data_IF_778178343725
#
_entry.id   IF_778178343725
#
_cell.length_a   1.000
_cell.length_b   1.000
_cell.length_c   1.000
_cell.angle_alpha   90.00
_cell.angle_beta   90.00
_cell.angle_gamma   90.00
#
_symmetry.space_group_name_H-M   'P 1'
#
loop_
_entity.id
_entity.type
_entity.pdbx_description
1 polymer ?
#
# COMPACT_ATOMS: atom_id res chain seq x y z
N UNK A 1 -11.40 14.75 17.41
CA UNK A 1 -10.67 14.95 16.01
C UNK A 1 -8.91 14.72 16.43
N UNK A 2 -8.86 13.30 15.94
CA UNK A 2 -7.43 12.40 16.61
C UNK A 2 -6.71 13.56 16.17
N UNK A 3 -5.47 13.30 16.82
CA UNK A 3 -3.96 13.64 16.51
C UNK A 3 -3.56 13.42 15.17
N UNK A 4 -3.77 12.15 15.16
CA UNK A 4 -3.18 11.37 13.84
C UNK A 4 -4.10 12.45 12.61
N UNK A 5 -5.30 12.99 12.29
CA UNK A 5 -5.97 13.79 11.24
C UNK A 5 -5.38 15.00 10.87
N UNK A 6 -4.61 15.86 12.37
CA UNK A 6 -3.95 16.63 12.50
C UNK A 6 -2.72 16.82 11.78
N UNK A 7 -2.03 15.54 11.35
CA UNK A 7 -0.52 15.63 10.83
C UNK A 7 -0.55 15.70 9.34
N UNK A 8 0.72 15.91 8.30
CA UNK A 8 0.45 16.65 7.12
C UNK A 8 0.44 15.02 5.97
N UNK A 9 -0.63 15.13 5.37
CA UNK A 9 -1.04 14.16 4.94
C UNK A 9 0.77 13.37 3.87
N UNK A 10 1.19 13.91 3.37
CA UNK A 10 2.64 13.29 2.42
C UNK A 10 3.68 12.45 4.41
N UNK A 11 3.34 13.01 5.22
CA UNK A 11 3.84 12.44 5.95
C UNK A 11 2.63 11.14 6.87
N UNK A 12 1.31 11.26 7.00
CA UNK A 12 0.85 10.04 6.93
C UNK A 12 0.90 8.88 5.75
N UNK A 13 1.07 9.24 4.43
CA UNK A 13 1.57 8.43 3.32
C UNK A 13 3.24 7.88 3.79
N UNK A 14 4.17 8.40 4.29
CA UNK A 14 5.13 7.70 4.61
C UNK A 14 5.41 6.84 5.50
N UNK A 15 4.50 7.34 6.97
CA UNK A 15 4.33 6.45 7.97
C UNK A 15 3.80 4.84 7.04
N UNK A 16 2.55 5.49 6.36
CA UNK A 16 1.97 4.21 6.12
C UNK A 16 2.84 2.96 5.05
N UNK A 17 3.78 3.80 4.03
CA UNK A 17 5.09 3.00 3.56
C UNK A 17 5.81 2.82 4.19
N UNK A 18 6.30 3.09 5.06
CA UNK A 18 7.24 2.73 6.22
C UNK A 18 6.36 1.30 6.89
N UNK A 19 5.14 1.10 7.43
CA UNK A 19 5.08 0.62 8.11
C UNK A 19 4.22 -1.19 6.92
N UNK A 20 4.13 -0.59 5.21
CA UNK A 20 4.06 -1.37 4.26
C UNK A 20 5.30 -1.97 4.21
N UNK A 21 6.52 -1.56 3.95
CA UNK A 21 7.87 -1.96 3.53
C UNK A 21 8.40 -3.37 4.18
N UNK A 22 7.61 -3.42 5.75
CA UNK A 22 8.01 -4.64 5.85
C UNK A 22 7.18 -6.10 5.18
N UNK A 23 6.71 -5.76 4.31
CA UNK A 23 5.47 -6.95 3.76
C UNK A 23 6.67 -8.19 3.24
N UNK A 24 7.35 -7.83 2.48
CA UNK A 24 8.44 -8.77 2.14
C UNK A 24 8.95 -9.80 3.28
N UNK A 25 9.66 -8.93 4.27
CA UNK A 25 9.67 -9.57 5.02
C UNK A 25 9.51 -10.86 5.85
N UNK A 26 7.68 -10.42 5.96
CA UNK A 26 7.31 -11.11 7.15
C UNK A 26 6.66 -12.08 6.65
N UNK A 27 6.14 -11.48 4.98
CA UNK A 27 5.41 -13.03 4.28
C UNK A 27 6.41 -13.95 3.91
N UNK A 28 8.00 -13.78 4.19
CA UNK A 28 8.56 -14.68 3.55
C UNK A 28 8.97 -15.39 5.03
N UNK A 29 8.73 -14.73 5.94
CA UNK A 29 9.21 -15.56 7.48
C UNK A 29 8.30 -16.63 7.75
N UNK A 30 7.16 -16.98 7.25
CA UNK A 30 5.80 -17.79 7.32
C UNK A 30 6.57 -18.91 7.12
N UNK A 31 6.35 -20.15 8.16
CA UNK A 31 7.14 -21.38 7.80
C UNK A 31 5.52 -22.36 7.95
N UNK A 32 5.51 -22.81 6.66
CA UNK A 32 4.83 -24.25 6.48
C UNK A 32 3.19 -23.86 6.25
N UNK A 33 2.95 -22.40 6.44
CA UNK A 33 1.60 -21.89 6.06
C UNK A 33 1.18 -21.83 4.47
N UNK A 34 0.45 -22.20 3.91
CA UNK A 34 -0.28 -21.90 2.70
C UNK A 34 -0.17 -20.41 2.51
N UNK A 35 -0.27 -20.17 1.32
CA UNK A 35 -0.81 -18.94 0.86
C UNK A 35 -1.93 -18.21 1.39
N UNK A 36 -3.36 -18.88 0.99
CA UNK A 36 -4.97 -18.78 1.66
C UNK A 36 -4.64 -18.66 2.97
N UNK A 37 -4.14 -19.75 3.82
CA UNK A 37 -4.04 -19.14 5.42
C UNK A 37 -3.31 -17.96 5.37
N UNK A 38 -1.87 -17.75 4.79
CA UNK A 38 -1.40 -16.19 5.20
C UNK A 38 -2.44 -15.20 5.05
N UNK A 39 -3.39 -15.27 3.67
CA UNK A 39 -4.12 -14.33 3.69
C UNK A 39 -5.65 -14.01 4.67
N UNK A 40 -5.48 -15.57 4.82
CA UNK A 40 -6.89 -15.59 5.40
C UNK A 40 -6.62 -14.88 7.25
N UNK A 41 -5.36 -15.30 7.43
CA UNK A 41 -5.03 -14.98 9.31
C UNK A 41 -5.05 -13.32 9.32
N UNK A 42 -4.33 -12.90 8.05
CA UNK A 42 -3.53 -11.65 8.03
C UNK A 42 -4.92 -10.58 8.03
N UNK A 43 -5.97 -11.06 7.53
CA UNK A 43 -7.02 -10.27 7.22
C UNK A 43 -7.70 -10.68 8.58
N UNK A 44 -7.86 -11.25 9.34
CA UNK A 44 -8.61 -11.64 10.55
C UNK A 44 -7.82 -10.25 11.66
N UNK A 45 -6.53 -10.28 11.71
CA UNK A 45 -5.97 -9.40 12.31
C UNK A 45 -6.43 -7.73 11.49
N UNK A 46 -5.97 -7.62 10.48
CA UNK A 46 -6.36 -6.39 9.69
C UNK A 46 -7.35 -5.90 10.24
N UNK A 47 -9.13 -6.99 10.10
CA UNK A 47 -10.27 -6.49 10.47
C UNK A 47 -10.24 -5.76 11.79
N UNK A 48 -9.89 -6.52 13.14
CA UNK A 48 -9.51 -6.21 14.22
C UNK A 48 -8.57 -4.52 14.13
N UNK A 49 -7.85 -4.10 13.76
CA UNK A 49 -6.90 -3.73 14.17
C UNK A 49 -8.16 -2.12 13.38
N UNK A 50 -8.28 -2.09 11.98
CA UNK A 50 -9.33 -1.22 11.56
C UNK A 50 -10.28 -0.88 12.61
N UNK A 51 -11.21 -2.35 12.70
CA UNK A 51 -11.92 -2.09 13.84
C UNK A 51 -12.07 -1.32 15.03
N UNK A 52 -10.79 -1.62 15.99
CA UNK A 52 -10.40 -0.94 16.66
C UNK A 52 -9.81 0.27 16.44
N UNK A 53 -9.46 0.89 15.75
CA UNK A 53 -9.57 2.28 15.10
C UNK A 53 -10.54 3.12 14.81
N UNK A 54 -11.41 2.59 14.53
CA UNK A 54 -12.67 2.78 14.01
C UNK A 54 -13.55 3.34 15.45
N UNK A 55 -13.73 2.20 16.03
CA UNK A 55 -14.16 2.25 17.85
C UNK A 55 -14.15 3.53 18.30
N UNK A 56 -12.33 3.89 18.75
CA UNK A 56 -11.74 4.32 19.29
C UNK A 56 -11.80 6.17 18.37
N UNK A 57 -11.98 5.66 17.46
CA UNK A 57 -12.35 7.32 16.60
C UNK A 57 -13.79 7.79 16.19
N UNK A 58 -14.71 6.83 16.54
CA UNK A 58 -16.26 7.39 16.51
C UNK A 58 -17.14 6.53 17.17
N UNK A 59 -16.52 6.06 18.60
CA UNK A 59 -17.30 5.50 19.32
C UNK A 59 -18.69 4.87 19.24
N UNK A 60 -19.68 5.27 19.50
CA UNK A 60 -20.97 4.99 19.37
C UNK A 60 -21.31 5.06 17.42
N UNK A 61 -20.63 5.90 16.94
CA UNK A 61 -21.25 6.06 15.18
C UNK A 61 -20.43 5.67 14.71
N UNK A 62 -19.66 4.46 14.86
CA UNK A 62 -19.12 3.77 13.98
C UNK A 62 -19.87 3.28 12.64
N UNK A 63 -21.07 2.71 12.97
CA UNK A 63 -21.79 2.20 12.21
C UNK A 63 -22.69 3.41 11.14
N UNK A 64 -22.44 4.16 11.54
CA UNK A 64 -22.97 5.51 10.79
C UNK A 64 -22.09 5.95 9.96
N UNK A 65 -20.63 5.66 10.44
CA UNK A 65 -19.42 6.22 9.54
C UNK A 65 -19.60 5.17 8.37
N UNK A 66 -19.88 3.55 8.68
CA UNK A 66 -19.42 3.07 7.47
C UNK A 66 -20.95 2.53 6.72
N UNK A 67 -21.65 3.64 7.12
CA UNK A 67 -23.39 3.68 5.87
C UNK A 67 -22.64 4.88 5.70
N UNK A 68 -22.01 6.17 5.83
CA UNK A 68 -21.55 6.86 5.12
C UNK A 68 -20.78 7.10 4.22
N UNK A 69 -20.17 5.77 3.82
CA UNK A 69 -18.94 5.79 3.23
C UNK A 69 -19.60 5.50 1.66
N UNK A 70 -20.82 4.85 2.15
CA UNK A 70 -21.84 4.39 1.04
C UNK A 70 -21.58 3.21 -0.51
N UNK A 71 -22.13 3.58 -1.49
CA UNK A 71 -21.81 2.58 -2.49
C UNK A 71 -20.17 2.66 -2.47
N UNK A 72 -19.38 3.74 -2.75
CA UNK A 72 -18.10 4.34 -3.29
C UNK A 72 -17.40 3.41 -2.31
N UNK A 73 -17.78 3.39 -0.74
CA UNK A 73 -16.61 2.80 -0.01
C UNK A 73 -16.93 1.44 -0.12
N UNK A 74 -18.09 0.66 -0.41
CA UNK A 74 -18.38 -0.94 -0.94
C UNK A 74 -17.62 -1.60 -1.90
N UNK A 75 -17.89 -0.51 -3.07
CA UNK A 75 -16.88 -0.67 -4.54
C UNK A 75 -15.35 -0.44 -4.36
N UNK A 76 -14.80 0.47 -3.60
CA UNK A 76 -13.33 0.70 -3.32
C UNK A 76 -12.75 -0.75 -2.38
N UNK A 77 -13.35 -1.06 -1.21
CA UNK A 77 -13.54 -1.77 -0.51
C UNK A 77 -13.56 -3.52 -1.30
N UNK A 78 -14.31 -3.71 -2.25
CA UNK A 78 -14.24 -4.91 -3.04
C UNK A 78 -13.14 -4.87 -3.61
N UNK A 79 -12.40 -4.39 -4.82
CA UNK A 79 -11.83 -3.68 -5.40
C UNK A 79 -10.37 -3.70 -4.61
N UNK A 80 -10.10 -3.42 -3.51
CA UNK A 80 -9.19 -3.47 -2.80
C UNK A 80 -8.78 -4.98 -1.86
N UNK A 81 -10.05 -5.78 -1.55
CA UNK A 81 -10.01 -6.88 -0.75
C UNK A 81 -9.31 -7.68 -2.05
N UNK A 82 -9.55 -8.09 -3.18
CA UNK A 82 -9.21 -8.46 -4.32
C UNK A 82 -7.59 -7.86 -4.43
N UNK A 83 -7.39 -7.04 -4.59
CA UNK A 83 -6.02 -6.32 -4.71
C UNK A 83 -4.99 -6.98 -3.31
N UNK A 84 -5.65 -7.12 -2.25
CA UNK A 84 -4.73 -7.84 -1.14
C UNK A 84 -4.45 -9.39 -1.29
N UNK A 85 -5.96 -10.15 -1.69
CA UNK A 85 -5.54 -11.44 -2.53
C UNK A 85 -4.73 -11.70 -3.81
N UNK A 86 -4.64 -10.56 -4.59
CA UNK A 86 -3.71 -10.67 -5.66
C UNK A 86 -2.09 -10.57 -5.07
N UNK A 87 -2.04 -9.56 -3.79
CA UNK A 87 -0.31 -9.33 -4.19
C UNK A 87 0.05 -11.03 -2.95
N UNK A 88 -1.01 -11.09 -2.04
CA UNK A 88 -0.38 -12.73 -1.21
C UNK A 88 -0.40 -14.02 -2.49
N UNK A 89 -1.35 -13.69 -3.44
CA UNK A 89 -0.73 -14.47 -4.63
C UNK A 89 0.61 -14.65 -5.53
N UNK A 90 0.67 -13.34 -5.27
CA UNK A 90 1.90 -12.29 -6.32
C UNK A 90 3.16 -13.54 -5.80
N UNK A 91 3.43 -12.75 -4.28
CA UNK A 91 4.10 -12.90 -3.35
C UNK A 91 4.70 -14.63 -3.42
N UNK A 92 3.56 -15.45 -3.22
CA UNK A 92 3.85 -16.77 -3.53
C UNK A 92 4.20 -17.32 -4.30
N UNK A 93 3.61 -16.65 -5.76
CA UNK A 93 4.09 -17.54 -6.87
C UNK A 93 4.94 -17.18 -8.12
N UNK A 94 5.60 -15.98 -7.43
CA UNK A 94 6.55 -15.01 -7.97
C UNK A 94 7.68 -14.63 -6.98
N UNK A 95 8.84 -14.11 -7.41
CA UNK A 95 9.76 -13.41 -6.56
C UNK A 95 9.67 -11.74 -5.87
N UNK A 96 10.04 -11.83 -4.54
CA UNK A 96 9.49 -10.87 -3.93
C UNK A 96 9.54 -9.41 -4.38
N UNK A 97 11.55 -9.54 -5.31
CA UNK A 97 11.30 -8.35 -6.04
C UNK A 97 10.44 -7.94 -7.17
N UNK A 98 10.32 -9.11 -7.72
CA UNK A 98 9.41 -8.69 -9.28
C UNK A 98 8.09 -8.57 -8.29
N UNK A 99 7.46 -8.92 -7.53
CA UNK A 99 5.81 -8.10 -6.77
C UNK A 99 6.59 -6.83 -6.52
N UNK A 100 7.31 -6.73 -5.87
CA UNK A 100 7.64 -5.18 -4.94
C UNK A 100 7.76 -4.41 -6.51
N UNK A 101 8.51 -4.89 -7.15
CA UNK A 101 8.35 -3.23 -8.44
C UNK A 101 7.18 -3.22 -9.23
N UNK A 102 6.57 -4.54 -9.51
CA UNK A 102 4.97 -4.56 -10.49
C UNK A 102 4.23 -3.77 -9.36
N UNK A 103 4.08 -3.48 -8.41
CA UNK A 103 3.67 -2.65 -7.45
C UNK A 103 3.75 -1.67 -7.52
N UNK A 104 5.57 -1.00 -7.48
CA UNK A 104 5.06 0.03 -7.37
C UNK A 104 5.08 0.90 -8.83
N UNK A 105 4.98 0.06 -9.60
CA UNK A 105 3.94 0.89 -10.89
C UNK A 105 2.50 1.43 -10.34
N UNK A 106 2.10 1.66 -9.37
CA UNK A 106 0.92 2.07 -8.82
C UNK A 106 1.62 3.93 -8.92
N UNK A 107 2.83 4.35 -8.93
CA UNK A 107 2.81 5.33 -9.12
C UNK A 107 2.51 5.95 -10.63
N UNK A 108 2.35 4.86 -11.71
CA UNK A 108 2.12 5.53 -13.30
C UNK A 108 0.43 5.70 -12.95
N UNK A 109 0.26 4.76 -12.43
CA UNK A 109 -1.54 4.55 -12.35
C UNK A 109 -2.03 5.68 -11.37
N UNK A 110 -1.74 5.85 -10.48
CA UNK A 110 -2.30 7.63 -9.49
C UNK A 110 -1.77 8.33 -10.50
N UNK A 111 -0.82 8.58 -10.81
CA UNK A 111 -0.70 10.20 -11.89
C UNK A 111 -1.54 10.39 -12.68
N UNK A 112 -1.95 9.13 -13.79
CA UNK A 112 -2.70 8.66 -15.06
C UNK A 112 -4.11 9.27 -14.42
N UNK A 113 -4.67 8.33 -13.58
CA UNK A 113 -5.74 8.14 -12.80
C UNK A 113 -6.31 9.79 -12.09
N UNK A 114 -4.73 10.41 -11.73
CA UNK A 114 -5.55 11.90 -11.01
C UNK A 114 -5.63 12.34 -11.95
N UNK A 115 -4.71 12.63 -12.68
CA UNK A 115 -4.80 13.58 -14.14
C UNK A 115 -6.58 13.40 -14.79
N UNK A 116 -6.61 12.30 -14.93
CA UNK A 116 -8.06 12.04 -16.36
C UNK A 116 -9.20 12.21 -15.37
N UNK A 117 -9.40 11.34 -13.71
CA UNK A 117 -10.35 11.77 -13.25
C UNK A 117 -10.56 12.35 -12.05
N UNK A 118 -9.51 12.34 -11.48
CA UNK A 118 -9.76 13.99 -10.57
C UNK A 118 -9.13 15.56 -10.99
N UNK A 119 -8.74 15.52 -12.59
CA UNK A 119 -8.16 16.97 -13.09
C UNK A 119 -7.06 17.54 -12.55
N UNK A 120 -6.63 16.07 -11.62
CA UNK A 120 -5.14 17.30 -10.63
C UNK A 120 -3.93 17.41 -11.87
N UNK A 121 -3.95 18.96 -11.60
CA UNK A 121 -2.78 19.01 -12.48
C UNK A 121 -1.45 18.57 -12.26
N UNK A 122 -0.48 18.25 -13.03
CA UNK A 122 1.07 17.36 -12.72
C UNK A 122 1.87 18.61 -12.54
N UNK A 123 2.30 19.18 -11.56
CA UNK A 123 3.51 19.87 -11.52
C UNK A 123 4.69 19.69 -12.83
N UNK A 124 5.62 20.77 -13.25
CA UNK A 124 6.61 20.00 -13.77
C UNK A 124 7.64 19.03 -12.89
N UNK A 125 7.67 19.98 -11.32
CA UNK A 125 8.65 18.87 -10.13
C UNK A 125 8.01 17.68 -10.10
N UNK A 126 6.82 17.75 -9.96
CA UNK A 126 6.20 16.34 -9.87
C UNK A 126 6.20 15.02 -11.24
N UNK A 127 6.47 16.08 -12.41
CA UNK A 127 6.58 15.17 -13.61
C UNK A 127 8.24 14.27 -13.60
N UNK A 128 8.90 15.73 -13.72
CA UNK A 128 10.37 15.03 -12.93
C UNK A 128 10.77 14.36 -11.74
N UNK A 129 10.46 14.35 -10.74
CA UNK A 129 10.14 13.35 -9.94
C UNK A 129 9.79 12.04 -10.60
N UNK A 130 8.60 12.03 -11.06
CA UNK A 130 8.08 10.69 -11.63
C UNK A 130 9.05 9.49 -12.33
N UNK A 131 9.66 10.83 -13.46
CA UNK A 131 10.25 10.26 -14.27
C UNK A 131 12.05 9.64 -13.55
N UNK A 132 12.23 10.66 -12.59
CA UNK A 132 13.65 10.14 -12.02
C UNK A 132 13.36 8.67 -10.80
N UNK A 133 12.08 8.42 -10.38
CA UNK A 133 11.22 7.77 -10.00
C UNK A 133 11.32 6.34 -10.56
N UNK A 134 10.99 5.89 -11.86
CA UNK A 134 10.82 5.00 -12.79
C UNK A 134 11.97 4.66 -13.19
N UNK A 135 12.98 5.85 -13.56
CA UNK A 135 14.88 5.51 -14.01
C UNK A 135 15.31 4.71 -13.08
N UNK A 136 14.91 5.11 -11.59
CA UNK A 136 15.20 4.55 -10.40
C UNK A 136 15.27 3.40 -10.57
N UNK A 137 13.67 2.40 -10.41
CA UNK A 137 13.27 1.20 -10.53
C UNK A 137 13.58 0.77 -11.50
N UNK A 138 14.11 0.89 -12.53
CA UNK A 138 14.35 0.34 -13.91
C UNK A 138 15.65 -0.54 -13.58
N UNK A 139 16.58 1.02 -13.15
CA UNK A 139 17.63 0.75 -12.49
C UNK A 139 17.95 -0.92 -11.32
N UNK A 140 17.02 -0.53 -10.58
CA UNK A 140 16.88 -1.51 -9.32
C UNK A 140 16.83 -3.09 -9.59
N UNK A 141 16.03 -2.98 -10.66
CA UNK A 141 15.58 -4.23 -11.25
C UNK A 141 16.59 -4.96 -11.82
N UNK A 142 17.63 -4.38 -12.77
CA UNK A 142 18.64 -5.15 -13.33
C UNK A 142 18.57 -6.20 -13.73
N UNK A 143 18.94 -7.15 -13.66
CA UNK A 143 19.07 -8.57 -14.17
C UNK A 143 17.93 -9.84 -13.63
N UNK A 144 16.89 -8.99 -12.52
CA UNK A 144 16.27 -9.83 -11.63
C UNK A 144 14.47 -9.98 -12.14
N UNK A 145 14.83 -9.73 -13.17
CA UNK A 145 13.42 -10.20 -13.97
C UNK A 145 13.63 -11.65 -14.59
N UNK A 146 14.05 -12.85 -14.07
CA UNK A 146 13.94 -13.96 -14.33
C UNK A 146 12.88 -14.66 -14.67
N UNK A 147 12.63 -15.61 -15.98
CA UNK A 147 11.65 -16.06 -16.99
C UNK A 147 11.32 -17.30 -16.07
N UNK A 148 10.45 -17.42 -14.84
CA UNK A 148 9.52 -18.27 -14.54
C UNK A 148 8.18 -18.20 -14.21
N UNK A 149 7.98 -17.14 -13.37
CA UNK A 149 6.27 -17.44 -12.53
C UNK A 149 5.82 -16.08 -13.51
N UNK A 150 5.21 -16.33 -14.72
CA UNK A 150 4.41 -15.41 -15.77
C UNK A 150 2.72 -14.97 -14.62
N UNK A 151 2.06 -16.08 -14.34
CA UNK A 151 0.87 -16.15 -13.35
C UNK A 151 1.08 -14.91 -12.49
N UNK A 152 2.46 -15.09 -11.23
CA UNK A 152 2.25 -14.46 -10.36
C UNK A 152 2.56 -12.94 -10.44
N UNK A 153 3.31 -12.86 -11.80
CA UNK A 153 3.58 -11.48 -12.43
C UNK A 153 2.41 -10.70 -12.69
N UNK A 154 1.63 -11.52 -13.57
CA UNK A 154 0.46 -11.01 -13.92
C UNK A 154 -0.54 -10.47 -12.91
N UNK A 155 -1.12 -11.47 -12.09
CA UNK A 155 -1.62 -11.11 -11.28
C UNK A 155 -1.07 -10.13 -10.01
N UNK A 156 0.40 -9.56 -10.33
CA UNK A 156 1.20 -8.47 -9.46
C UNK A 156 0.46 -7.17 -9.55
N UNK A 157 0.03 -7.05 -11.16
CA UNK A 157 -0.41 -5.95 -11.45
C UNK A 157 -1.92 -5.78 -10.71
N UNK A 158 -2.81 -6.24 -10.80
CA UNK A 158 -3.77 -6.51 -10.10
C UNK A 158 -3.92 -5.53 -8.62
N UNK A 159 -2.65 -5.43 -8.04
CA UNK A 159 -2.63 -4.71 -6.62
C UNK A 159 -2.20 -3.20 -7.18
N UNK A 160 -1.39 -2.54 -7.66
CA UNK A 160 -1.40 -1.22 -8.42
C UNK A 160 -2.44 -0.81 -8.40
N UNK A 161 -3.33 -1.67 -9.76
CA UNK A 161 -4.33 -0.99 -10.13
C UNK A 161 -5.64 -0.52 -8.90
N UNK A 162 -5.65 -1.55 -8.28
CA UNK A 162 -6.57 -1.31 -7.20
C UNK A 162 -6.57 -0.22 -5.76
N UNK A 163 -4.91 -0.49 -5.51
CA UNK A 163 -4.70 0.34 -4.69
C UNK A 163 -4.79 1.83 -5.54
N UNK A 164 -4.39 2.23 -7.17
CA UNK A 164 -4.64 3.81 -7.18
C UNK A 164 -6.38 4.02 -7.42
N UNK A 165 -7.09 2.78 -7.50
CA UNK A 165 -8.48 3.31 -7.60
C UNK A 165 -9.01 3.69 -6.16
N UNK A 166 -8.43 2.91 -4.89
CA UNK A 166 -8.74 3.38 -3.41
C UNK A 166 -8.33 4.69 -3.31
N UNK A 167 -6.92 5.06 -4.25
CA UNK A 167 -6.56 6.69 -3.61
C UNK A 167 -8.03 7.57 -4.64
N UNK A 168 -8.10 7.41 -5.56
CA UNK A 168 -9.04 7.80 -6.25
C UNK A 168 -10.13 7.96 -5.62
N UNK A 169 -11.12 6.99 -5.27
CA UNK A 169 -12.17 7.09 -4.24
C UNK A 169 -12.03 7.78 -3.44
N UNK A 170 -10.65 7.94 -2.10
CA UNK A 170 -10.91 8.86 -1.03
C UNK A 170 -10.57 10.03 -1.53
N UNK A 171 -9.63 10.20 -2.55
CA UNK A 171 -9.72 11.93 -2.95
C UNK A 171 -10.91 12.46 -3.27
N UNK A 172 -11.77 11.03 -4.34
CA UNK A 172 -12.78 12.18 -5.03
C UNK A 172 -14.26 12.45 -3.61
N UNK A 173 -13.72 11.85 -2.63
CA UNK A 173 -14.60 12.21 -1.63
C UNK A 173 -14.27 12.66 -0.42
N UNK A 174 -13.40 14.02 -0.04
CA UNK A 174 -13.04 14.02 0.31
C UNK A 174 -13.41 14.67 2.23
N UNK A 175 -14.64 14.47 1.84
CA UNK A 175 -15.85 14.96 2.95
C UNK A 175 -16.17 13.58 3.89
N UNK A 176 -16.27 12.38 3.08
CA UNK A 176 -16.24 11.71 3.88
C UNK A 176 -14.78 10.50 4.13
N UNK A 177 -15.21 10.13 5.19
CA UNK A 177 -14.31 9.52 5.88
C UNK A 177 -14.15 7.54 5.37
N UNK A 178 -13.48 7.43 4.50
CA UNK A 178 -13.26 6.35 3.19
C UNK A 178 -12.35 5.08 4.29
N UNK A 179 -12.14 5.34 5.55
CA UNK A 179 -11.14 4.46 6.79
C UNK A 179 -12.17 3.03 6.25
N UNK A 180 -13.80 3.36 6.87
CA UNK A 180 -14.63 2.16 6.50
C UNK A 180 -14.42 1.36 5.45
N UNK A 181 -14.10 1.08 4.53
CA UNK A 181 -14.01 0.85 2.81
C UNK A 181 -13.03 -0.56 3.35
N UNK A 182 -11.65 -0.08 4.18
CA UNK A 182 -11.23 -1.26 4.85
C UNK A 182 -11.25 -2.17 5.28
N UNK A 183 -12.84 -2.16 6.06
CA UNK A 183 -13.36 -3.30 6.75
C UNK A 183 -14.17 -4.64 5.55
N UNK A 184 -14.44 -4.11 4.63
CA UNK A 184 -14.82 -4.06 3.17
C UNK A 184 -13.94 -4.98 2.89
N UNK A 185 -12.67 -4.51 2.60
CA UNK A 185 -11.63 -5.14 1.90
C UNK A 185 -10.69 -6.50 2.67
N UNK A 186 -10.76 -6.37 3.81
CA UNK A 186 -10.36 -7.19 4.72
C UNK A 186 -11.26 -8.57 4.52
N UNK A 187 -12.88 -8.41 4.62
CA UNK A 187 -13.73 -9.04 5.03
C UNK A 187 -13.98 -9.72 3.46
N UNK A 188 -13.32 -8.75 2.81
CA UNK A 188 -13.37 -9.70 1.06
C UNK A 188 -12.27 -10.56 0.51
N UNK A 189 -10.96 -10.15 1.35
CA UNK A 189 -9.78 -11.16 0.82
C UNK A 189 -9.94 -12.02 2.02
N UNK A 190 -10.46 -12.15 3.52
CA UNK A 190 -10.65 -13.42 4.48
C UNK A 190 -11.47 -13.98 3.75
N UNK A 191 -12.44 -13.81 2.76
CA UNK A 191 -13.68 -15.08 2.70
C UNK A 191 -12.55 -15.40 1.44
N UNK A 192 -11.92 -15.06 0.82
CA UNK A 192 -11.05 -15.72 -0.40
C UNK A 192 -10.11 -16.74 0.35
N UNK A 193 -9.54 -16.22 1.05
CA UNK A 193 -8.68 -17.04 2.12
C UNK A 193 -9.03 -18.38 2.65
N UNK A 194 -10.37 -17.67 3.11
CA UNK A 194 -11.47 -19.05 3.96
C UNK A 194 -11.73 -19.87 2.70
N UNK A 195 -12.40 -19.33 2.02
CA UNK A 195 -12.60 -20.34 0.91
C UNK A 195 -11.85 -21.66 -0.16
N UNK A 196 -10.60 -20.86 -0.27
CA UNK A 196 -9.45 -21.60 -1.01
C UNK A 196 -8.46 -22.31 0.27
N UNK A 197 -8.61 -22.19 1.29
CA UNK A 197 -8.08 -22.79 2.38
C UNK A 197 -8.46 -24.33 2.29
N UNK A 198 -7.72 -25.30 2.41
CA UNK A 198 -8.35 -26.13 2.80
C UNK A 198 -8.14 -26.73 4.39
N UNK A 199 -7.39 -25.92 5.07
CA UNK A 199 -7.40 -25.96 6.29
C UNK A 199 -7.03 -24.61 7.02
N UNK A 200 -7.54 -24.36 8.25
CA UNK A 200 -7.25 -22.85 8.78
C UNK A 200 -6.14 -22.54 9.92
N UNK A 201 -5.97 -24.23 10.41
CA UNK A 201 -5.02 -24.10 11.64
C UNK A 201 -3.26 -23.74 11.25
N UNK A 202 -2.98 -23.28 11.48
CA UNK A 202 -1.34 -22.87 11.47
C UNK A 202 -0.67 -22.83 12.49
N UNK A 203 0.42 -22.63 12.57
CA UNK A 203 1.59 -22.76 13.96
C UNK A 203 1.65 -21.30 14.55
N UNK A 204 1.64 -21.68 16.15
CA UNK A 204 1.61 -20.08 16.70
C UNK A 204 2.63 -19.10 16.37
N UNK A 205 3.75 -19.75 15.56
CA UNK A 205 4.29 -19.15 15.14
C UNK A 205 4.23 -17.51 14.36
N UNK A 206 3.21 -18.88 12.85
CA UNK A 206 2.75 -18.05 11.91
C UNK A 206 1.62 -17.07 12.31
N UNK A 207 0.67 -17.94 13.65
CA UNK A 207 -0.52 -16.71 14.01
C UNK A 207 0.67 -15.25 14.23
N UNK A 208 1.50 -15.62 15.03
CA UNK A 208 1.89 -14.05 15.47
C UNK A 208 2.37 -13.14 14.38
N UNK A 209 3.23 -13.91 13.39
CA UNK A 209 3.37 -13.35 11.78
C UNK A 209 2.42 -12.68 11.13
N UNK A 210 1.01 -12.90 11.17
CA UNK A 210 -0.12 -12.85 10.65
C UNK A 210 -0.58 -11.96 11.42
N UNK A 211 -0.43 -11.70 13.08
CA UNK A 211 -0.90 -10.80 13.94
C UNK A 211 0.10 -9.40 13.33
N UNK A 212 1.25 -9.45 13.10
CA UNK A 212 2.36 -8.35 12.76
C UNK A 212 1.96 -7.90 11.57
N UNK A 213 1.77 -8.84 10.35
CA UNK A 213 1.13 -8.41 8.96
C UNK A 213 0.21 -8.09 9.39
N UNK A 214 -1.29 -8.52 9.79
CA UNK A 214 -2.44 -7.52 9.61
C UNK A 214 -2.76 -6.48 10.37
N UNK A 215 -2.23 -6.11 11.43
CA UNK A 215 -2.00 -5.23 12.61
C UNK A 215 -1.10 -3.85 11.99
N UNK A 216 0.21 -4.20 12.15
CA UNK A 216 1.05 -2.97 12.14
C UNK A 216 1.21 -3.31 10.12
N UNK A 217 1.44 -4.08 9.87
CA UNK A 217 2.35 -3.76 8.14
C UNK A 217 1.09 -3.62 7.54
N UNK A 218 -0.35 -3.70 7.07
CA UNK A 218 -1.29 -3.65 6.81
C UNK A 218 -2.23 -2.70 7.24
N UNK A 219 -2.45 -2.56 8.87
CA UNK A 219 -3.59 -2.58 9.46
C UNK A 219 -2.85 -0.72 9.17
N UNK A 220 -2.19 -0.70 10.28
CA UNK A 220 -1.91 0.98 10.50
C UNK A 220 -1.09 1.35 8.75
N UNK A 221 -0.61 1.15 8.00
CA UNK A 221 -0.46 1.03 7.09
C UNK A 221 -1.46 1.92 5.98
N UNK A 222 -2.34 1.35 6.16
CA UNK A 222 -3.75 1.66 4.76
C UNK A 222 -4.69 2.31 5.76
N UNK A 223 -4.48 2.70 7.31
CA UNK A 223 -5.20 3.78 7.99
C UNK A 223 -4.70 5.38 8.17
N UNK A 224 -3.15 4.64 7.97
CA UNK A 224 -2.11 6.40 7.31
C UNK A 224 -2.52 7.06 5.99
N UNK A 225 -2.53 5.43 5.21
CA UNK A 225 -2.93 6.26 3.70
C UNK A 225 -3.78 7.16 3.27
N UNK A 226 -4.61 6.26 3.63
CA UNK A 226 -6.13 6.50 3.55
C UNK A 226 -6.55 7.98 3.74
N UNK A 227 -5.92 8.46 5.21
CA UNK A 227 -6.22 9.32 5.92
C UNK A 227 -5.38 10.48 5.19
N UNK A 228 -3.95 10.38 5.06
CA UNK A 228 -2.91 10.89 4.16
C UNK A 228 -3.51 11.60 2.69
N UNK A 229 -4.18 10.53 1.80
CA UNK A 229 -4.39 10.65 0.50
C UNK A 229 -5.29 11.70 0.16
N UNK A 230 -6.21 11.90 1.43
CA UNK A 230 -7.08 12.77 1.18
C UNK A 230 -6.47 14.43 1.20
N UNK A 231 -5.43 14.64 1.97
CA UNK A 231 -4.72 15.67 1.77
C UNK A 231 -3.31 15.92 0.37
N UNK A 232 -3.60 15.35 0.26
CA UNK A 232 -2.16 14.54 -0.72
C UNK A 232 -2.62 14.55 -2.56
N UNK A 233 -2.06 15.22 -3.46
CA UNK A 233 -2.32 14.77 -4.93
C UNK A 233 -1.93 13.52 -4.98
N UNK A 234 -2.82 12.67 -5.67
CA UNK A 234 -2.56 11.22 -6.21
C UNK A 234 -1.16 10.72 -6.65
N UNK A 235 -0.41 11.91 -7.55
CA UNK A 235 0.90 11.44 -8.36
C UNK A 235 1.81 11.55 -6.65
N UNK A 236 1.77 12.82 -5.61
CA UNK A 236 2.32 12.42 -5.04
C UNK A 236 2.16 11.61 -3.98
N UNK A 237 1.07 11.26 -3.51
CA UNK A 237 0.64 9.59 -3.11
C UNK A 237 1.91 8.86 -3.51
N UNK A 238 1.78 8.51 -4.98
CA UNK A 238 2.67 7.15 -5.78
C UNK A 238 3.99 7.45 -5.56
N UNK A 239 4.76 8.69 -5.52
CA UNK A 239 5.86 9.00 -5.25
C UNK A 239 6.60 9.07 -4.07
N UNK A 240 5.50 9.12 -2.84
CA UNK A 240 6.24 8.99 -1.48
C UNK A 240 5.94 7.09 -1.77
N UNK A 241 5.28 6.30 -1.81
CA UNK A 241 5.29 5.02 -1.85
C UNK A 241 6.32 4.79 -2.13
N UNK A 242 6.90 5.07 -3.18
CA UNK A 242 8.38 4.76 -3.46
C UNK A 242 9.53 4.41 -2.14
N UNK A 243 9.21 4.83 -1.43
CA UNK A 243 10.02 4.17 -0.13
C UNK A 243 9.93 3.23 0.69
N UNK A 244 8.82 2.48 -0.12
CA UNK A 244 8.44 1.34 0.41
C UNK A 244 10.06 0.56 -0.99
N UNK A 245 9.79 0.61 -1.60
CA UNK A 245 10.96 0.24 -3.07
C UNK A 245 12.48 0.19 -2.18
N UNK A 246 12.54 1.05 -1.29
CA UNK A 246 13.88 1.67 -0.94
C UNK A 246 13.87 0.17 0.28
N UNK A 247 12.79 0.63 1.35
CA UNK A 247 13.01 0.66 2.58
C UNK A 247 13.24 -1.12 2.67
N UNK A 248 12.06 -2.08 1.44
CA UNK A 248 11.95 -3.22 1.49
C UNK A 248 13.06 -4.49 1.54
N UNK A 249 14.52 -3.97 0.70
CA UNK A 249 15.44 -4.70 -0.03
C UNK A 249 16.42 -3.96 1.55
N UNK A 250 16.38 -3.03 2.22
CA UNK A 250 17.14 -2.22 3.16
C UNK A 250 16.81 -3.50 4.67
N UNK A 251 15.46 -3.28 4.78
CA UNK A 251 15.20 -4.68 5.89
C UNK A 251 15.65 -6.27 5.44
N UNK A 252 15.55 -6.26 4.19
CA UNK A 252 16.33 -8.08 3.79
C UNK A 252 17.83 -7.74 4.03
N UNK A 253 18.65 -6.97 3.59
CA UNK A 253 19.81 -6.52 3.80
C UNK A 253 20.26 -6.52 5.56
N UNK A 254 19.22 -5.75 6.68
CA UNK A 254 19.40 -5.69 8.32
C UNK A 254 19.15 -7.14 8.63
N UNK A 255 18.48 -7.56 8.27
CA UNK A 255 17.59 -8.98 9.02
C UNK A 255 17.80 -10.24 8.05
N UNK A 256 18.14 -10.26 6.94
CA UNK A 256 18.71 -11.69 6.26
C UNK A 256 20.23 -11.60 5.68
N UNK A 257 20.77 -10.52 6.05
CA UNK A 257 22.17 -10.28 5.50
C UNK A 257 21.90 -10.59 4.07
N UNK A 258 20.81 -10.30 3.66
CA UNK A 258 21.04 -10.13 1.69
C UNK A 258 21.91 -8.92 1.35
N UNK A 259 23.23 -9.00 0.90
CA UNK A 259 23.80 -7.60 0.35
C UNK A 259 22.68 -6.64 -0.96
N UNK A 260 22.34 -5.62 -1.13
CA UNK A 260 21.95 -5.30 -1.74
C UNK A 260 23.25 -5.22 -2.80
N UNK A 261 22.48 -5.44 -4.27
CA UNK A 261 23.28 -5.43 -5.49
C UNK A 261 23.87 -3.97 -5.71
N UNK A 262 24.69 -3.59 -6.31
CA UNK A 262 25.34 -2.02 -6.79
C UNK A 262 24.17 -1.19 -7.31
N UNK A 263 22.88 -1.71 -8.23
CA UNK A 263 21.95 -1.56 -9.10
C UNK A 263 21.00 -1.24 -7.85
N UNK A 264 20.69 -2.03 -6.78
CA UNK A 264 19.86 -1.78 -5.89
C UNK A 264 19.99 -0.28 -5.08
N UNK A 265 21.61 -0.21 -4.81
CA UNK A 265 21.90 1.01 -4.51
C UNK A 265 21.68 2.51 -5.26
N UNK A 266 22.11 2.20 -6.49
CA UNK A 266 21.97 3.25 -7.40
C UNK A 266 20.80 3.81 -7.36
N UNK A 267 19.78 2.70 -7.97
CA UNK A 267 18.47 3.16 -8.39
C UNK A 267 17.73 3.72 -6.94
N UNK A 268 17.76 3.07 -5.95
CA UNK A 268 17.38 3.58 -4.56
C UNK A 268 18.16 4.54 -4.24
N UNK A 269 19.15 5.31 -5.10
CA UNK A 269 19.52 6.73 -4.21
C UNK A 269 18.97 7.96 -5.20
N UNK A 270 18.22 7.64 -6.66
CA UNK A 270 17.67 8.07 -7.31
C UNK A 270 16.58 8.07 -6.98
N UNK A 271 15.46 7.04 -6.48
CA UNK A 271 14.43 7.03 -5.98
C UNK A 271 14.12 8.30 -4.95
N UNK A 272 15.25 7.97 -3.57
CA UNK A 272 15.52 8.80 -2.55
C UNK A 272 15.52 10.41 -2.83
N UNK A 273 16.18 10.57 -3.87
CA UNK A 273 16.13 12.04 -4.82
C UNK A 273 15.07 12.45 -4.89
N UNK A 274 14.30 11.40 -5.95
CA UNK A 274 12.82 11.79 -6.33
C UNK A 274 11.92 12.31 -5.51
N UNK A 275 11.84 11.38 -4.33
CA UNK A 275 11.02 11.41 -3.21
C UNK A 275 11.15 12.79 -2.12
N UNK A 276 12.53 13.39 -2.20
CA UNK A 276 13.12 14.00 -1.17
C UNK A 276 12.51 15.58 -2.48
N UNK A 277 12.83 15.69 -3.34
CA UNK A 277 12.42 16.88 -4.34
C UNK A 277 10.49 16.67 -4.06
N UNK A 278 10.57 15.91 -3.96
CA UNK A 278 9.02 15.99 -4.44
C UNK A 278 8.07 16.13 -2.73
N UNK A 279 8.97 16.04 -1.80
CA UNK A 279 8.45 16.23 -0.68
C UNK A 279 8.54 17.97 -0.20
N UNK A 280 10.11 18.21 -0.55
CA UNK A 280 10.15 20.05 -0.59
C UNK A 280 9.43 20.06 -1.44
N UNK A 281 8.88 20.19 -2.84
CA UNK A 281 7.79 20.93 -3.52
C UNK A 281 6.71 20.68 -2.80
N UNK A 282 6.22 19.88 -1.99
CA UNK A 282 4.86 19.50 -1.00
C UNK A 282 4.34 20.77 -0.53
N UNK A 283 5.74 20.95 0.18
CA UNK A 283 5.88 21.98 1.90
C UNK A 283 5.84 23.44 1.04
N UNK A 284 5.94 23.60 -0.39
CA UNK A 284 6.19 25.04 -1.11
C UNK A 284 5.00 24.80 -1.95
N UNK A 285 4.15 24.38 -1.62
CA UNK A 285 2.73 24.04 -2.88
C UNK A 285 1.96 24.18 -1.67
N UNK A 286 1.73 24.07 -0.09
CA UNK A 286 0.81 23.64 0.83
C UNK A 286 -0.01 25.50 0.76
N UNK A 287 0.72 26.31 0.82
CA UNK A 287 0.70 27.61 0.55
C UNK A 287 -0.32 28.39 -0.28
N UNK A 288 -0.41 27.69 -0.86
CA UNK A 288 -1.61 27.88 -2.07
C UNK A 288 -2.61 27.08 -2.94
N UNK A 289 -2.86 25.92 -1.89
CA UNK A 289 -4.24 25.70 -2.23
C UNK A 289 -4.95 25.18 -0.84
N UNK A 290 -5.53 26.57 -0.70
CA UNK A 290 -6.99 26.44 0.28
C UNK A 290 -8.31 25.79 -0.91
N UNK A 291 -8.59 24.73 -0.24
CA UNK A 291 -9.86 24.17 -0.91
C UNK A 291 -11.33 24.79 -0.63
N UNK A 292 -11.69 25.60 -1.31
CA UNK A 292 -12.97 26.72 -0.74
C UNK A 292 -14.05 25.77 -0.59
#
# INVERSE_FOLDING_TARGET
>A
MNLISKLPGPLLIFLGAFCLSFGGLIVKSFEGSTLWQILFWRQVFFIITVTIFLFFNYKKNVFSKIYLSGIPGLIGGIILGIGFSSYVFAMYNTTVANTNFIIQTQTIFLAIFGYFFLKEKISKITLASIILAISGLILMLGNTLSSGQMSGNIVAFVMPITFAILILIVRKYPTVDMVPLQLVAGIVAMIIGFLASTKISVSMYDIFLAFLSGTFQIGLGFIFITIGAKKTLSAMVGIIMLTEAILGPMWAWLFVNENPSFHVLIGGGIIIFAVFLQFVSSFKGENKYNPQ
#
